data_IF_615374774867
#
_entry.id   IF_615374774867
#
_cell.length_a   1.000
_cell.length_b   1.000
_cell.length_c   1.000
_cell.angle_alpha   90.00
_cell.angle_beta   90.00
_cell.angle_gamma   90.00
#
_symmetry.space_group_name_H-M   'P 1'
#
loop_
_entity.id
_entity.type
_entity.pdbx_description
1 polymer ?
#
# COMPACT_ATOMS: atom_id res chain seq x y z
N UNK A 1 28.95 19.79 53.40
CA UNK A 1 29.53 18.24 53.17
C UNK A 1 29.85 17.75 54.36
N UNK A 2 29.31 16.69 55.06
CA UNK A 2 29.54 15.88 56.27
C UNK A 2 29.80 14.50 55.85
N UNK A 3 31.29 14.03 56.09
CA UNK A 3 32.32 13.44 55.62
C UNK A 3 31.70 12.10 56.53
N UNK A 4 31.17 10.77 55.99
CA UNK A 4 30.48 9.65 56.62
C UNK A 4 31.55 8.84 56.56
N UNK A 5 32.10 8.46 57.68
CA UNK A 5 33.06 7.34 57.82
C UNK A 5 32.47 6.29 57.76
N UNK A 6 32.40 5.37 57.65
CA UNK A 6 31.94 3.82 57.20
C UNK A 6 33.11 3.17 57.89
N UNK A 7 32.99 2.76 59.78
CA UNK A 7 33.80 1.87 60.35
C UNK A 7 33.64 0.43 59.40
N UNK A 8 34.77 -0.32 58.82
CA UNK A 8 34.67 -1.78 58.44
C UNK A 8 35.24 -2.62 58.00
N UNK A 9 36.14 -2.05 57.25
CA UNK A 9 37.78 -2.53 56.41
C UNK A 9 38.71 -1.73 57.00
N UNK A 10 39.29 -2.22 58.43
CA UNK A 10 40.90 -2.13 58.38
C UNK A 10 41.41 -3.37 57.55
N UNK A 11 42.01 -2.51 56.40
CA UNK A 11 43.16 -3.32 55.67
C UNK A 11 43.03 -3.16 53.91
N UNK A 12 42.07 -2.44 53.61
CA UNK A 12 42.18 -2.11 51.85
C UNK A 12 42.43 -0.61 51.75
N UNK A 13 43.31 0.21 51.33
CA UNK A 13 43.63 1.58 51.06
C UNK A 13 42.26 2.19 50.48
N UNK A 14 41.61 3.52 50.79
CA UNK A 14 40.87 4.31 50.46
C UNK A 14 40.74 4.50 49.47
N UNK A 15 41.59 4.60 48.10
CA UNK A 15 42.09 4.77 46.69
C UNK A 15 41.67 4.28 45.90
N UNK A 16 40.49 3.61 46.02
CA UNK A 16 40.47 2.51 45.10
C UNK A 16 38.32 3.18 45.12
N UNK A 17 38.34 3.71 45.93
CA UNK A 17 36.46 4.47 45.66
C UNK A 17 36.67 6.03 45.34
N UNK A 18 36.01 6.01 43.92
CA UNK A 18 35.98 7.53 43.10
C UNK A 18 37.25 7.51 42.50
N UNK A 19 37.75 6.60 41.27
CA UNK A 19 38.11 7.03 39.79
C UNK A 19 36.84 6.64 38.33
N UNK A 20 35.48 6.75 39.10
CA UNK A 20 34.73 6.51 37.63
C UNK A 20 34.89 8.10 37.36
N UNK A 21 35.69 8.46 36.62
CA UNK A 21 35.61 10.10 36.41
C UNK A 21 35.86 10.07 35.03
N UNK A 22 34.35 9.98 34.40
CA UNK A 22 33.96 10.06 32.84
C UNK A 22 33.95 12.38 32.85
N UNK A 23 34.12 12.86 32.69
CA UNK A 23 34.49 14.23 32.33
C UNK A 23 34.30 15.16 33.38
N UNK A 24 35.24 15.79 33.61
CA UNK A 24 34.63 16.94 34.25
C UNK A 24 34.69 18.13 33.07
N UNK A 25 33.76 19.25 33.96
CA UNK A 25 33.36 20.15 33.79
C UNK A 25 34.61 21.19 32.80
N UNK A 26 33.96 21.10 31.77
CA UNK A 26 34.03 22.19 30.37
C UNK A 26 33.75 21.74 29.24
N UNK A 27 32.17 22.31 28.81
CA UNK A 27 32.10 22.28 27.52
C UNK A 27 33.02 21.92 26.50
N UNK A 28 32.65 20.75 25.58
CA UNK A 28 32.63 20.24 24.11
C UNK A 28 32.75 18.90 24.43
N UNK A 29 32.32 17.93 23.99
CA UNK A 29 33.10 16.49 23.58
C UNK A 29 33.38 16.83 22.38
N UNK A 30 35.34 16.56 22.12
CA UNK A 30 35.98 16.00 20.85
C UNK A 30 35.80 14.84 20.86
N UNK A 31 34.89 13.84 20.08
CA UNK A 31 34.74 12.47 20.30
C UNK A 31 35.89 12.75 18.95
N UNK A 32 37.41 11.69 19.44
CA UNK A 32 38.37 11.76 18.15
C UNK A 32 39.33 10.43 19.46
N UNK A 33 39.04 9.59 18.99
CA UNK A 33 40.54 8.62 19.08
C UNK A 33 41.68 8.81 19.81
N UNK A 34 41.43 8.32 21.39
CA UNK A 34 42.78 7.68 21.80
C UNK A 34 42.06 6.86 23.07
N UNK A 35 43.00 5.31 23.19
CA UNK A 35 42.35 4.78 24.13
C UNK A 35 41.69 4.75 25.46
N UNK A 36 40.28 4.76 24.85
CA UNK A 36 39.57 4.32 26.27
C UNK A 36 40.13 2.21 26.70
N UNK A 37 40.98 2.66 28.18
CA UNK A 37 41.39 1.51 28.60
C UNK A 37 40.03 0.87 28.90
N UNK A 38 39.20 -0.25 28.48
CA UNK A 38 38.32 -0.88 29.13
C UNK A 38 38.45 -1.29 30.37
N UNK A 39 37.96 -1.27 31.45
CA UNK A 39 38.47 -2.23 33.04
C UNK A 39 38.52 -3.30 32.57
N UNK A 40 39.83 -3.54 33.16
CA UNK A 40 40.28 -4.91 33.23
C UNK A 40 39.23 -5.71 33.66
N UNK A 41 39.55 -7.43 32.95
CA UNK A 41 38.46 -8.37 33.16
C UNK A 41 38.05 -8.45 34.55
N UNK A 42 39.09 -8.57 35.41
CA UNK A 42 39.16 -9.28 36.86
C UNK A 42 38.46 -8.05 37.62
N UNK A 43 38.55 -6.36 37.05
CA UNK A 43 37.71 -5.30 38.15
C UNK A 43 36.26 -5.30 37.20
N UNK A 44 36.33 -5.83 36.19
CA UNK A 44 34.71 -5.69 35.84
C UNK A 44 33.80 -6.90 36.14
N UNK A 45 34.59 -8.38 36.34
CA UNK A 45 34.34 -9.33 37.23
C UNK A 45 33.44 -9.05 38.68
N UNK A 46 34.91 -8.40 39.08
CA UNK A 46 34.73 -7.90 40.83
C UNK A 46 33.15 -7.03 40.66
N UNK A 47 32.91 -6.17 40.08
CA UNK A 47 32.08 -4.87 40.16
C UNK A 47 30.89 -6.34 39.59
N UNK A 48 30.88 -6.99 38.52
CA UNK A 48 29.56 -7.66 38.05
C UNK A 48 29.71 -8.69 39.74
N UNK A 49 29.95 -9.64 40.27
CA UNK A 49 29.75 -10.23 41.33
C UNK A 49 29.44 -8.85 42.68
N UNK A 50 29.59 -7.53 42.96
CA UNK A 50 29.16 -6.51 43.29
C UNK A 50 27.88 -6.19 43.39
N UNK A 51 27.32 -6.49 42.05
CA UNK A 51 26.08 -5.50 41.17
C UNK A 51 25.46 -7.16 41.40
N UNK A 52 25.57 -8.31 41.43
CA UNK A 52 24.80 -9.41 41.84
C UNK A 52 24.28 -9.73 42.97
N UNK A 53 25.70 -9.48 44.22
CA UNK A 53 25.64 -9.43 45.04
C UNK A 53 24.96 -8.61 46.52
N UNK A 54 25.83 -7.58 46.15
CA UNK A 54 25.86 -6.16 47.03
C UNK A 54 24.38 -5.39 47.05
N UNK A 55 24.33 -5.38 45.39
CA UNK A 55 23.22 -4.74 45.07
C UNK A 55 21.84 -5.62 44.91
N UNK A 56 22.47 -7.22 45.15
CA UNK A 56 21.03 -7.91 44.94
C UNK A 56 20.35 -8.26 43.55
N UNK A 57 20.90 -8.10 42.72
CA UNK A 57 20.12 -8.06 41.24
C UNK A 57 20.22 -9.34 40.84
N UNK A 58 20.96 -10.23 41.64
CA UNK A 58 20.67 -11.95 41.45
C UNK A 58 19.08 -12.17 41.97
N UNK A 59 19.29 -11.86 42.84
CA UNK A 59 17.33 -11.73 43.38
C UNK A 59 16.52 -12.02 42.90
N UNK A 60 16.48 -11.14 41.59
CA UNK A 60 15.15 -11.01 40.68
C UNK A 60 15.23 -12.46 40.13
N UNK A 61 16.55 -13.00 39.64
CA UNK A 61 16.35 -14.54 38.85
C UNK A 61 15.77 -16.05 39.94
N UNK A 62 16.32 -15.42 40.74
CA UNK A 62 15.72 -16.78 42.32
C UNK A 62 14.17 -16.64 42.23
N UNK A 63 13.98 -18.28 42.45
CA UNK A 63 12.54 -18.52 43.24
C UNK A 63 11.51 -18.52 42.29
N UNK A 64 11.64 -18.65 40.81
CA UNK A 64 10.91 -18.32 39.94
C UNK A 64 10.52 -16.84 39.39
N UNK A 65 11.46 -16.00 39.88
CA UNK A 65 11.39 -14.23 39.41
C UNK A 65 10.22 -14.48 40.66
N UNK A 66 10.14 -14.71 41.76
CA UNK A 66 9.49 -13.53 42.60
C UNK A 66 9.81 -12.47 43.37
N UNK A 67 10.76 -11.97 43.29
CA UNK A 67 11.26 -10.61 43.56
C UNK A 67 11.20 -10.10 42.54
N UNK A 68 11.43 -9.95 40.88
CA UNK A 68 10.82 -9.24 39.94
C UNK A 68 9.44 -9.29 40.08
N UNK A 69 8.70 -10.34 40.18
CA UNK A 69 7.27 -9.86 40.50
C UNK A 69 6.73 -8.81 41.41
N UNK A 70 7.81 -8.68 42.71
CA UNK A 70 7.34 -7.96 43.44
C UNK A 70 8.08 -6.24 42.98
N UNK A 71 8.88 -6.12 41.85
CA UNK A 71 9.16 -5.09 41.69
C UNK A 71 8.32 -4.72 40.05
N UNK A 72 7.72 -5.55 39.41
CA UNK A 72 6.41 -5.52 39.06
C UNK A 72 5.08 -4.71 39.63
N UNK A 73 4.88 -5.46 40.47
CA UNK A 73 3.94 -4.59 41.36
C UNK A 73 4.20 -3.41 42.24
N UNK A 74 4.93 -3.35 42.31
CA UNK A 74 6.06 -1.67 43.17
C UNK A 74 6.00 -1.01 42.19
N UNK A 75 6.09 -1.26 40.77
CA UNK A 75 6.27 -0.11 39.33
C UNK A 75 4.90 -0.12 38.89
N UNK A 76 4.00 -0.65 39.22
CA UNK A 76 2.64 -0.54 38.90
C UNK A 76 1.75 -0.05 39.71
N UNK A 77 1.80 0.01 41.06
CA UNK A 77 1.03 0.90 42.08
C UNK A 77 2.22 2.38 41.90
N UNK A 78 3.05 2.49 41.57
CA UNK A 78 4.11 3.37 40.93
C UNK A 78 3.21 4.37 40.09
N UNK A 79 2.52 4.08 38.91
CA UNK A 79 2.26 4.38 38.16
C UNK A 79 1.05 4.68 38.24
N UNK A 80 -0.04 3.86 39.17
CA UNK A 80 -1.14 4.55 39.95
C UNK A 80 -0.70 5.82 40.12
N UNK A 81 0.17 6.12 41.69
CA UNK A 81 -0.35 7.30 42.12
C UNK A 81 0.81 8.30 41.48
N UNK A 82 1.64 7.66 40.43
CA UNK A 82 2.34 9.12 39.88
C UNK A 82 1.63 9.73 38.60
N UNK A 83 1.13 8.54 37.86
CA UNK A 83 0.45 8.61 36.64
C UNK A 83 -0.34 8.41 36.54
N UNK A 84 -1.77 8.51 37.21
CA UNK A 84 -3.30 7.83 37.27
C UNK A 84 -3.52 7.88 35.72
N UNK A 85 -3.59 8.99 34.57
CA UNK A 85 -4.71 8.60 33.49
C UNK A 85 -3.92 7.69 32.40
N UNK A 86 -2.48 7.25 32.88
CA UNK A 86 -1.78 6.42 32.18
C UNK A 86 -2.20 4.91 32.73
N UNK A 87 -2.31 5.21 33.86
CA UNK A 87 -2.65 3.54 34.59
C UNK A 87 -4.01 3.57 34.32
N UNK A 88 -4.82 4.04 33.95
CA UNK A 88 -6.17 3.81 33.84
C UNK A 88 -6.10 3.76 32.15
N UNK A 89 -5.40 3.81 31.31
CA UNK A 89 -5.19 3.52 30.16
C UNK A 89 -4.71 2.40 30.05
N UNK A 90 -3.85 1.80 30.66
CA UNK A 90 -2.87 0.87 30.86
C UNK A 90 -3.93 -0.28 31.22
N UNK A 91 -4.56 -0.09 32.43
CA UNK A 91 -5.58 -1.02 32.74
C UNK A 91 -6.65 -1.36 31.80
N UNK A 92 -7.19 -0.25 31.16
CA UNK A 92 -8.52 -0.46 29.89
C UNK A 92 -7.81 -1.09 28.71
N UNK A 93 -6.62 -1.28 28.35
CA UNK A 93 -6.28 -1.63 27.28
C UNK A 93 -5.58 -3.16 27.64
N UNK A 94 -5.35 -3.48 29.11
CA UNK A 94 -4.79 -4.59 29.34
C UNK A 94 -3.55 -5.02 29.02
N UNK A 95 -2.76 -3.49 28.99
CA UNK A 95 -1.01 -3.65 29.53
C UNK A 95 -0.68 -3.80 30.95
N UNK A 96 0.11 -5.07 30.87
CA UNK A 96 0.86 -5.25 32.18
C UNK A 96 2.47 -4.60 32.13
N UNK A 97 2.36 -4.46 33.43
CA UNK A 97 3.82 -4.36 33.65
C UNK A 97 4.78 -5.07 33.38
N UNK A 98 5.11 -6.26 33.31
CA UNK A 98 5.51 -7.33 33.36
C UNK A 98 6.03 -7.63 31.82
N UNK A 99 4.87 -7.10 30.84
CA UNK A 99 5.10 -6.70 29.29
C UNK A 99 6.49 -6.38 28.44
N UNK A 100 6.90 -5.24 29.42
CA UNK A 100 7.39 -4.03 28.82
C UNK A 100 8.68 -4.03 29.90
N UNK A 101 8.26 -3.98 31.29
CA UNK A 101 9.87 -3.53 32.03
C UNK A 101 10.36 -4.71 32.65
N UNK A 102 10.06 -6.12 32.18
CA UNK A 102 10.96 -7.18 32.16
C UNK A 102 12.90 -7.28 31.64
N UNK A 103 13.07 -6.43 31.08
CA UNK A 103 14.70 -6.43 30.82
C UNK A 103 14.65 -5.15 31.30
N UNK A 104 14.05 -4.04 31.68
CA UNK A 104 14.43 -2.73 32.28
C UNK A 104 15.25 -3.48 33.51
N UNK A 105 14.92 -4.11 34.37
CA UNK A 105 15.27 -4.91 35.62
C UNK A 105 16.25 -5.96 35.38
N UNK A 106 15.75 -6.51 34.76
CA UNK A 106 17.21 -8.27 34.62
C UNK A 106 18.05 -7.60 34.04
N UNK A 107 18.27 -6.56 33.19
CA UNK A 107 19.56 -6.23 32.39
C UNK A 107 20.02 -4.85 32.61
N UNK A 108 19.93 -3.95 33.83
CA UNK A 108 19.61 -2.82 33.69
C UNK A 108 19.27 -1.72 32.49
N UNK A 109 18.78 -2.12 32.10
CA UNK A 109 18.37 -1.40 30.51
C UNK A 109 19.55 -1.27 29.48
N UNK A 110 20.76 -2.57 30.02
CA UNK A 110 21.62 -2.86 28.66
C UNK A 110 20.87 -3.01 27.66
N UNK A 111 20.20 -4.21 27.28
CA UNK A 111 19.41 -4.57 25.99
C UNK A 111 19.33 -3.86 25.03
N UNK A 112 18.00 -2.82 25.21
CA UNK A 112 17.78 -1.80 23.73
C UNK A 112 17.97 -0.52 24.02
N UNK A 113 18.63 -0.05 25.34
CA UNK A 113 18.90 1.08 25.42
C UNK A 113 20.47 1.51 24.67
N UNK A 114 20.64 2.99 24.12
CA UNK A 114 21.81 3.12 23.73
C UNK A 114 23.04 2.83 24.85
N UNK A 115 24.51 2.81 24.95
CA UNK A 115 25.23 2.72 25.53
C UNK A 115 25.41 3.85 26.45
N UNK A 116 25.33 4.84 25.66
CA UNK A 116 25.63 6.25 26.57
C UNK A 116 24.38 6.22 27.35
N UNK A 117 23.47 5.92 27.59
CA UNK A 117 22.20 6.18 28.70
C UNK A 117 22.24 5.19 29.44
N UNK A 118 22.82 4.07 29.08
CA UNK A 118 22.95 2.88 29.93
C UNK A 118 23.93 3.28 30.77
N UNK A 119 25.34 3.40 30.44
CA UNK A 119 26.39 3.88 31.10
C UNK A 119 25.85 5.02 32.72
N UNK A 120 25.06 6.13 32.35
CA UNK A 120 24.49 6.83 33.28
C UNK A 120 23.76 6.03 34.23
N UNK A 121 22.77 5.49 33.69
CA UNK A 121 22.43 4.56 34.61
C UNK A 121 22.90 3.93 35.97
N UNK A 122 23.75 2.91 35.12
CA UNK A 122 24.65 2.00 35.80
C UNK A 122 25.44 3.01 37.38
N UNK A 123 26.15 4.60 36.85
CA UNK A 123 26.52 5.15 37.26
C UNK A 123 25.47 5.61 38.63
N UNK A 124 24.41 6.07 38.09
CA UNK A 124 23.25 6.31 39.84
C UNK A 124 23.18 5.09 40.09
N UNK A 125 22.74 4.04 39.50
CA UNK A 125 22.72 3.11 40.46
C UNK A 125 23.94 1.97 41.41
N UNK A 126 24.83 2.43 40.97
CA UNK A 126 25.93 1.65 41.49
C UNK A 126 26.57 3.60 42.71
N UNK A 127 25.51 4.30 43.16
CA UNK A 127 26.04 5.31 43.92
C UNK A 127 24.11 4.71 44.70
N UNK A 128 22.88 4.93 44.28
CA UNK A 128 22.09 4.70 45.46
C UNK A 128 21.05 3.35 45.33
N UNK A 129 21.39 2.80 44.72
CA UNK A 129 21.42 1.23 44.40
C UNK A 129 19.99 0.87 44.04
N UNK A 130 19.64 -0.06 43.62
CA UNK A 130 17.74 -0.80 42.80
C UNK A 130 17.35 0.30 43.54
N UNK A 131 17.06 1.21 44.09
CA UNK A 131 15.85 2.55 43.76
C UNK A 131 15.49 2.76 42.45
N UNK A 132 16.75 3.48 42.08
CA UNK A 132 17.05 3.74 40.60
C UNK A 132 16.69 3.34 39.81
N UNK A 133 16.08 2.34 39.40
CA UNK A 133 15.26 1.47 38.27
C UNK A 133 14.05 2.15 38.62
N UNK A 134 13.25 1.83 39.46
CA UNK A 134 11.79 2.72 39.38
C UNK A 134 11.67 4.18 39.50
N UNK A 135 13.17 5.06 39.50
CA UNK A 135 13.16 6.71 39.52
C UNK A 135 13.34 6.07 37.73
N UNK A 136 14.06 5.53 37.01
CA UNK A 136 13.99 5.77 35.29
C UNK A 136 13.15 5.12 34.95
N UNK A 137 12.30 4.07 35.26
CA UNK A 137 11.27 3.77 34.77
C UNK A 137 10.45 5.02 35.01
N UNK A 138 10.13 5.09 35.82
CA UNK A 138 9.07 6.42 36.24
C UNK A 138 9.17 7.64 35.34
N UNK A 139 10.44 8.05 35.34
CA UNK A 139 11.17 8.99 34.25
C UNK A 139 10.77 9.27 32.83
N UNK A 140 11.06 7.75 32.09
CA UNK A 140 10.58 7.05 31.50
C UNK A 140 9.64 7.04 30.29
N UNK A 141 8.23 6.77 31.54
CA UNK A 141 6.81 7.08 31.36
C UNK A 141 6.84 8.32 31.42
N UNK A 142 6.84 8.94 32.20
CA UNK A 142 6.80 10.47 32.25
C UNK A 142 7.00 11.16 31.15
N UNK A 143 7.60 10.77 30.37
CA UNK A 143 8.76 11.60 29.36
C UNK A 143 7.70 11.11 27.77
N UNK A 144 7.30 9.78 27.75
CA UNK A 144 6.07 9.24 27.13
C UNK A 144 4.77 9.53 27.17
N UNK A 145 4.32 9.86 28.57
CA UNK A 145 2.80 9.71 28.48
C UNK A 145 1.84 10.01 27.77
N UNK A 146 2.22 11.57 26.89
CA UNK A 146 1.34 11.60 25.42
C UNK A 146 1.20 11.14 24.77
N UNK A 147 2.67 10.89 24.53
CA UNK A 147 2.65 9.55 23.08
C UNK A 147 1.77 8.30 23.37
N UNK A 148 2.10 7.76 24.81
CA UNK A 148 1.50 5.94 25.16
C UNK A 148 0.14 6.66 25.01
N UNK A 149 -0.71 7.28 25.29
CA UNK A 149 -2.37 7.68 25.97
C UNK A 149 -3.30 7.22 24.55
N UNK A 150 -2.59 7.70 23.09
CA UNK A 150 -2.88 7.70 22.07
C UNK A 150 -2.79 6.30 21.27
N UNK A 151 -2.16 5.46 22.18
CA UNK A 151 -1.62 4.29 21.10
C UNK A 151 -3.11 2.83 21.76
N UNK A 152 -3.18 2.07 20.74
CA UNK A 152 -3.84 0.69 21.27
C UNK A 152 -2.81 -0.27 21.63
N UNK A 153 -3.49 -1.68 21.97
CA UNK A 153 -2.56 -2.78 22.77
C UNK A 153 -0.86 -2.88 22.10
N UNK A 154 -1.17 -2.79 20.84
CA UNK A 154 0.51 -2.82 20.09
C UNK A 154 1.12 -1.98 19.51
N UNK A 155 0.37 -0.75 19.64
CA UNK A 155 0.99 0.55 19.77
C UNK A 155 2.21 0.61 20.39
N UNK A 156 1.45 0.77 21.92
CA UNK A 156 2.38 0.50 23.18
C UNK A 156 3.40 -0.16 23.32
N UNK A 157 3.09 -1.60 23.14
CA UNK A 157 4.64 -2.78 23.21
C UNK A 157 5.64 -2.08 21.63
N UNK A 158 4.78 -1.87 20.87
CA UNK A 158 5.74 -1.44 19.72
C UNK A 158 6.72 -0.26 20.06
N UNK A 159 5.96 0.81 20.40
CA UNK A 159 6.58 1.76 21.18
C UNK A 159 7.93 1.59 22.50
N UNK A 160 7.47 0.75 23.54
CA UNK A 160 8.90 0.34 24.07
C UNK A 160 9.64 -0.28 23.37
N UNK A 161 9.52 -1.40 22.62
CA UNK A 161 10.43 -1.60 22.18
C UNK A 161 11.43 -1.35 20.63
N UNK A 162 11.05 -0.39 20.35
CA UNK A 162 11.45 0.06 18.83
C UNK A 162 11.66 2.38 19.24
N UNK A 163 10.56 2.77 19.32
CA UNK A 163 10.44 4.42 19.47
C UNK A 163 11.23 4.75 21.12
N UNK A 164 10.67 4.12 21.89
CA UNK A 164 11.55 4.72 23.31
C UNK A 164 13.17 4.51 23.54
N UNK A 165 13.61 3.31 22.75
CA UNK A 165 15.11 3.47 23.18
C UNK A 165 16.06 4.51 21.82
N UNK A 166 15.03 4.38 20.89
CA UNK A 166 15.68 5.36 19.61
C UNK A 166 15.91 7.22 20.36
N UNK A 167 15.29 7.27 21.32
CA UNK A 167 14.81 8.36 21.74
C UNK A 167 15.86 9.16 22.42
N UNK A 168 16.86 8.29 23.10
CA UNK A 168 17.91 8.19 24.10
C UNK A 168 19.28 7.70 23.50
N UNK A 169 19.54 8.09 22.06
CA UNK A 169 20.52 8.39 21.28
C UNK A 169 21.79 9.00 21.66
N UNK A 170 20.90 10.37 22.15
CA UNK A 170 21.70 11.58 22.26
C UNK A 170 22.49 11.64 23.69
N UNK A 171 23.62 12.43 23.97
CA UNK A 171 24.15 12.79 25.20
C UNK A 171 22.80 13.77 26.18
N UNK A 172 22.41 14.34 25.55
CA UNK A 172 21.70 15.29 26.03
C UNK A 172 20.03 14.62 26.63
N UNK A 173 19.73 14.17 25.48
CA UNK A 173 18.80 13.68 26.14
C UNK A 173 18.49 12.28 27.49
N UNK A 174 19.92 11.76 27.19
CA UNK A 174 20.27 10.53 28.09
C UNK A 174 20.62 11.60 29.68
N UNK A 175 21.02 12.57 29.77
CA UNK A 175 20.95 13.76 30.71
C UNK A 175 19.84 13.75 31.00
N UNK A 176 18.84 14.30 30.53
CA UNK A 176 17.73 14.91 30.82
C UNK A 176 17.01 14.01 31.44
N UNK A 177 17.56 12.68 30.71
CA UNK A 177 16.59 11.56 31.85
C UNK A 177 17.09 11.22 32.50
N UNK A 178 18.55 11.34 33.21
CA UNK A 178 18.44 10.96 34.27
C UNK A 178 18.29 12.47 35.32
N UNK A 179 18.33 13.25 34.91
CA UNK A 179 17.98 14.62 35.70
C UNK A 179 16.67 14.35 36.16
N UNK A 180 15.22 14.00 35.15
CA UNK A 180 14.09 13.90 35.62
C UNK A 180 13.93 12.62 36.12
N UNK A 181 14.88 11.52 36.33
CA UNK A 181 14.55 10.37 37.08
C UNK A 181 15.02 11.17 38.53
N UNK A 182 16.34 11.21 38.69
CA UNK A 182 17.00 12.12 40.37
C UNK A 182 16.02 12.89 40.55
N UNK A 183 15.30 13.59 39.60
CA UNK A 183 14.26 14.74 40.27
C UNK A 183 12.44 14.06 40.96
N UNK A 184 12.69 12.78 40.94
CA UNK A 184 11.16 12.06 41.05
C UNK A 184 11.65 11.13 42.09
N UNK A 185 10.94 12.29 43.58
CA UNK A 185 11.30 11.61 44.42
C UNK A 185 10.36 10.25 44.64
N UNK A 186 11.06 9.12 44.68
CA UNK A 186 10.43 7.89 45.24
C UNK A 186 10.60 7.86 46.71
N UNK A 187 9.86 7.64 47.82
CA UNK A 187 10.12 7.34 48.89
C UNK A 187 9.89 5.60 49.47
N UNK A 188 11.08 5.31 49.49
CA UNK A 188 11.63 3.86 49.73
C UNK A 188 10.30 3.09 51.34
N UNK A 189 9.71 4.07 52.13
CA UNK A 189 8.71 3.64 53.22
C UNK A 189 8.18 2.67 52.21
N UNK A 190 7.46 3.70 50.85
CA UNK A 190 6.31 3.33 49.82
C UNK A 190 6.63 2.24 49.53
N UNK A 191 7.72 2.05 48.63
CA UNK A 191 8.03 0.51 48.46
C UNK A 191 7.57 -0.52 49.23
N UNK A 192 8.30 -0.14 50.37
CA UNK A 192 8.01 -1.38 51.40
C UNK A 192 6.97 -1.63 51.50
N UNK A 193 5.99 -0.71 51.86
CA UNK A 193 4.73 -0.91 52.11
C UNK A 193 3.95 -1.67 50.60
N UNK A 194 4.56 -1.58 49.55
CA UNK A 194 3.94 -2.16 48.42
C UNK A 194 4.31 -3.75 48.65
N UNK A 195 5.46 -3.86 48.73
CA UNK A 195 5.79 -5.13 48.88
C UNK A 195 5.25 -6.22 50.18
N UNK A 196 4.97 -5.27 51.34
CA UNK A 196 4.19 -5.97 51.79
C UNK A 196 2.84 -6.12 51.15
N UNK A 197 2.33 -5.45 50.78
CA UNK A 197 0.67 -5.34 50.28
C UNK A 197 1.09 -6.41 49.16
N UNK A 198 1.93 -6.78 48.44
CA UNK A 198 2.13 -8.23 47.47
C UNK A 198 2.34 -9.06 48.05
N UNK A 199 2.81 -9.35 49.28
CA UNK A 199 3.08 -10.50 50.08
C UNK A 199 1.36 -11.01 50.62
N UNK A 200 0.49 -10.15 50.74
CA UNK A 200 -0.46 -10.53 51.14
C UNK A 200 -1.37 -10.48 50.61
N UNK A 201 -1.39 -9.78 49.12
CA UNK A 201 -2.21 -10.57 48.31
C UNK A 201 -2.02 -12.13 48.02
N UNK A 202 -0.95 -12.24 47.63
CA UNK A 202 -0.40 -13.58 47.45
C UNK A 202 -0.61 -14.92 48.25
N UNK A 203 -0.37 -14.45 49.74
CA UNK A 203 -0.94 -15.32 50.67
C UNK A 203 -2.83 -15.04 50.93
N UNK A 204 -3.11 -14.28 50.68
CA UNK A 204 -5.00 -14.49 50.59
C UNK A 204 -5.38 -15.30 49.18
N UNK A 205 -4.75 -15.45 47.41
CA UNK A 205 -4.78 -16.09 46.63
C UNK A 205 -4.27 -17.15 47.19
N UNK A 206 -3.09 -17.68 48.42
CA UNK A 206 -3.16 -19.19 48.39
C UNK A 206 -3.89 -19.85 49.39
N UNK A 207 -4.66 -18.83 50.24
CA UNK A 207 -5.44 -19.51 51.49
C UNK A 207 -7.25 -19.56 50.47
N UNK A 208 -6.87 -19.39 49.76
CA UNK A 208 -8.36 -19.14 48.65
C UNK A 208 -8.76 -21.07 48.35
N UNK A 209 -9.76 -21.09 48.67
CA UNK A 209 -9.94 -22.43 48.85
C UNK A 209 -10.02 -23.33 47.35
N UNK A 210 -9.02 -24.37 47.37
CA UNK A 210 -8.25 -24.97 46.56
C UNK A 210 -9.83 -25.79 45.08
N UNK A 211 -10.48 -25.55 45.58
CA UNK A 211 -12.16 -26.20 44.71
C UNK A 211 -11.91 -24.47 44.06
N UNK A 212 -12.03 -22.99 44.54
CA UNK A 212 -12.25 -22.17 44.26
C UNK A 212 -11.28 -21.65 43.00
N UNK A 213 -9.63 -21.77 43.28
CA UNK A 213 -8.88 -22.14 42.34
C UNK A 213 -8.68 -23.16 40.99
N UNK A 214 -9.15 -24.44 41.12
CA UNK A 214 -9.38 -25.31 40.03
C UNK A 214 -10.70 -24.81 39.14
N UNK A 215 -11.86 -24.24 40.17
CA UNK A 215 -13.07 -23.72 38.66
C UNK A 215 -11.99 -22.37 38.11
N UNK A 216 -11.63 -21.41 38.84
CA UNK A 216 -11.04 -20.52 37.76
C UNK A 216 -9.59 -20.99 36.84
N UNK A 217 -9.14 -21.92 37.29
CA UNK A 217 -8.36 -23.46 36.18
C UNK A 217 -8.96 -23.35 34.70
N UNK A 218 -10.47 -23.67 35.32
CA UNK A 218 -11.52 -24.58 34.55
C UNK A 218 -11.67 -23.45 33.52
N UNK A 219 -12.38 -22.36 34.22
CA UNK A 219 -12.29 -21.34 33.58
C UNK A 219 -11.63 -20.55 32.40
N UNK A 220 -10.32 -20.66 32.94
CA UNK A 220 -8.84 -20.44 31.85
C UNK A 220 -8.89 -20.87 30.90
N UNK A 221 -8.92 -22.17 31.21
CA UNK A 221 -8.46 -23.35 29.91
C UNK A 221 -10.05 -23.08 28.74
N UNK A 222 -11.08 -23.06 29.70
CA UNK A 222 -12.15 -23.01 28.83
C UNK A 222 -12.31 -21.45 27.78
N UNK A 223 -11.51 -20.72 28.40
CA UNK A 223 -11.61 -19.48 27.53
C UNK A 223 -10.04 -19.52 26.54
N UNK A 224 -9.03 -20.52 26.73
CA UNK A 224 -7.89 -20.67 25.78
C UNK A 224 -8.37 -21.49 25.05
N UNK A 225 -9.50 -22.32 24.97
CA UNK A 225 -10.54 -22.82 24.21
C UNK A 225 -11.19 -22.22 23.04
N UNK A 226 -11.74 -21.31 23.59
CA UNK A 226 -12.21 -20.46 22.91
C UNK A 226 -11.32 -19.20 21.87
N UNK A 227 -10.68 -18.77 22.62
CA UNK A 227 -9.68 -17.93 21.95
C UNK A 227 -8.79 -19.47 20.98
N UNK A 228 -8.35 -20.18 20.57
CA UNK A 228 -8.07 -21.18 20.02
C UNK A 228 -8.98 -21.35 19.11
N UNK A 229 -10.63 -21.64 19.22
CA UNK A 229 -11.13 -21.72 18.28
C UNK A 229 -11.40 -20.10 17.21
N UNK A 230 -11.56 -19.08 17.80
CA UNK A 230 -11.75 -18.34 17.51
C UNK A 230 -10.59 -17.87 16.43
N UNK A 231 -9.52 -18.05 16.87
CA UNK A 231 -8.63 -17.76 15.87
C UNK A 231 -8.14 -18.98 14.37
N UNK A 232 -8.51 -20.36 14.73
CA UNK A 232 -8.72 -21.06 13.61
C UNK A 232 -9.73 -20.51 12.77
N UNK A 233 -11.18 -20.07 13.12
CA UNK A 233 -12.53 -19.34 12.06
C UNK A 233 -11.32 -18.10 11.95
N UNK A 234 -10.34 -17.02 12.54
CA UNK A 234 -10.21 -16.24 12.12
C UNK A 234 -9.34 -16.64 10.71
N UNK A 235 -8.43 -17.64 10.69
CA UNK A 235 -7.60 -17.74 9.89
C UNK A 235 -8.39 -18.58 8.65
N UNK A 236 -9.42 -19.19 8.52
CA UNK A 236 -10.28 -19.97 7.35
C UNK A 236 -11.03 -18.82 7.16
N UNK A 237 -11.53 -17.70 7.58
CA UNK A 237 -11.85 -16.31 6.85
C UNK A 237 -10.84 -15.81 6.51
N UNK A 238 -9.50 -15.45 6.78
CA UNK A 238 -8.43 -14.85 6.07
C UNK A 238 -7.81 -15.87 4.71
N UNK A 239 -8.41 -16.79 4.86
CA UNK A 239 -7.96 -17.77 3.28
C UNK A 239 -9.25 -17.44 2.66
N UNK A 240 -10.41 -17.64 2.98
CA UNK A 240 -11.71 -17.16 2.08
C UNK A 240 -11.00 -16.16 1.72
N UNK A 241 -11.28 -14.92 2.28
CA UNK A 241 -10.93 -13.33 1.95
C UNK A 241 -9.66 -13.46 0.69
N UNK A 242 -8.44 -14.18 0.99
CA UNK A 242 -7.11 -13.93 -0.27
C UNK A 242 -8.12 -14.88 -1.35
N UNK A 243 -8.76 -15.80 -1.13
CA UNK A 243 -9.28 -16.56 -2.42
C UNK A 243 -10.28 -15.56 -3.32
N UNK A 244 -11.34 -15.00 -2.23
CA UNK A 244 -12.02 -13.78 -3.03
C UNK A 244 -11.42 -12.81 -3.80
N UNK A 245 -10.33 -12.28 -2.76
CA UNK A 245 -9.89 -11.21 -4.01
C UNK A 245 -8.77 -11.52 -4.98
N UNK A 246 -8.66 -12.80 -4.93
CA UNK A 246 -8.04 -13.39 -6.24
C UNK A 246 -9.03 -13.82 -7.19
N UNK A 247 -10.44 -14.18 -7.23
CA UNK A 247 -11.18 -14.14 -8.13
C UNK A 247 -11.67 -12.72 -8.70
N UNK A 248 -11.59 -12.01 -7.52
CA UNK A 248 -11.90 -10.25 -7.85
C UNK A 248 -10.74 -9.85 -9.13
N UNK A 249 -9.72 -9.93 -9.03
CA UNK A 249 -8.84 -9.54 -9.65
C UNK A 249 -8.87 -10.46 -11.25
N UNK A 250 -8.76 -11.31 -11.23
CA UNK A 250 -9.20 -12.67 -12.05
C UNK A 250 -10.27 -11.76 -13.35
N UNK A 251 -11.43 -11.58 -12.63
CA UNK A 251 -12.54 -11.22 -13.13
C UNK A 251 -12.53 -9.43 -13.46
N UNK A 252 -11.34 -8.73 -12.58
CA UNK A 252 -11.11 -7.63 -13.61
C UNK A 252 -10.46 -6.89 -14.58
N UNK A 253 -9.35 -8.05 -14.58
CA UNK A 253 -8.56 -8.23 -15.55
C UNK A 253 -8.98 -8.86 -16.92
N UNK A 254 -10.15 -9.74 -16.66
CA UNK A 254 -11.02 -10.24 -18.09
C UNK A 254 -12.12 -8.90 -18.37
N UNK A 255 -12.59 -8.37 -17.64
CA UNK A 255 -13.19 -7.18 -18.02
C UNK A 255 -12.98 -5.73 -18.42
N UNK A 256 -11.20 -5.76 -18.56
CA UNK A 256 -10.26 -4.64 -19.26
C UNK A 256 -9.91 -5.29 -20.22
N UNK A 257 -9.91 -6.72 -20.85
CA UNK A 257 -9.28 -6.92 -21.60
C UNK A 257 -10.34 -6.78 -22.90
N UNK A 258 -11.82 -7.38 -21.96
CA UNK A 258 -12.89 -6.99 -23.22
C UNK A 258 -13.26 -5.28 -23.80
N UNK A 259 -12.95 -4.79 -22.33
CA UNK A 259 -12.64 -2.92 -22.64
C UNK A 259 -12.22 -2.41 -23.88
N UNK A 260 -10.71 -2.88 -23.72
CA UNK A 260 -10.03 -2.30 -24.18
C UNK A 260 -10.35 -2.62 -25.62
N UNK A 261 -10.90 -4.13 -26.18
CA UNK A 261 -10.80 -4.52 -27.13
C UNK A 261 -11.64 -3.91 -28.03
N UNK A 262 -13.22 -4.00 -27.09
CA UNK A 262 -14.34 -2.89 -27.67
C UNK A 262 -13.87 -1.72 -27.92
N UNK A 263 -13.36 -1.08 -27.47
CA UNK A 263 -12.56 0.09 -27.68
C UNK A 263 -11.63 0.42 -29.07
N UNK A 264 -10.87 -0.57 -29.11
CA UNK A 264 -10.03 -0.76 -30.79
C UNK A 264 -11.36 -1.34 -31.58
N UNK A 265 -12.42 -2.05 -31.46
CA UNK A 265 -13.09 -2.00 -32.59
C UNK A 265 -13.82 -0.84 -33.04
N UNK A 266 -14.61 -0.11 -32.11
CA UNK A 266 -14.84 1.42 -32.11
C UNK A 266 -14.22 2.38 -32.55
N UNK A 267 -12.22 2.37 -32.41
CA UNK A 267 -11.64 3.32 -32.98
C UNK A 267 -11.79 2.59 -34.51
N UNK A 268 -11.66 1.92 -35.23
CA UNK A 268 -11.42 0.96 -36.40
C UNK A 268 -13.66 1.10 -37.34
N UNK A 269 -13.81 1.28 -36.51
CA UNK A 269 -15.35 1.62 -36.83
C UNK A 269 -15.20 3.32 -37.27
N UNK A 270 -15.09 3.66 -36.11
CA UNK A 270 -14.78 5.59 -36.54
C UNK A 270 -13.39 5.93 -37.57
N UNK A 271 -12.46 4.80 -37.79
CA UNK A 271 -11.95 5.19 -39.11
C UNK A 271 -12.51 5.22 -40.13
N UNK A 272 -13.48 3.33 -40.19
CA UNK A 272 -13.85 2.57 -41.58
C UNK A 272 -15.30 4.33 -41.84
N UNK A 273 -15.69 4.97 -41.01
CA UNK A 273 -16.72 5.76 -41.23
C UNK A 273 -15.88 7.04 -41.99
N UNK A 274 -15.09 7.71 -41.56
CA UNK A 274 -14.34 8.60 -42.24
C UNK A 274 -13.61 8.63 -43.59
N UNK A 275 -13.20 7.29 -43.68
CA UNK A 275 -12.90 6.84 -45.07
C UNK A 275 -14.27 6.85 -46.02
N UNK A 276 -15.19 6.53 -45.82
CA UNK A 276 -16.35 6.45 -46.29
C UNK A 276 -16.67 7.30 -46.84
N UNK A 277 -16.97 8.61 -45.80
CA UNK A 277 -17.22 10.02 -45.82
C UNK A 277 -16.13 10.80 -46.80
N UNK A 278 -15.07 10.51 -47.01
CA UNK A 278 -13.83 10.87 -47.93
C UNK A 278 -14.43 10.24 -49.15
N UNK A 279 -14.34 9.16 -49.32
CA UNK A 279 -14.52 8.24 -50.30
C UNK A 279 -15.95 9.26 -51.36
N UNK A 280 -16.80 9.20 -50.17
CA UNK A 280 -18.53 10.19 -50.97
C UNK A 280 -18.25 11.50 -51.17
N UNK A 281 -17.24 12.77 -50.74
CA UNK A 281 -16.83 13.58 -50.87
C UNK A 281 -16.19 13.39 -52.29
N UNK A 282 -15.23 12.52 -52.50
CA UNK A 282 -14.42 12.39 -53.64
C UNK A 282 -15.11 12.46 -55.04
N UNK A 283 -15.95 11.21 -54.76
CA UNK A 283 -16.97 11.07 -55.95
C UNK A 283 -17.67 12.27 -56.26
N UNK A 284 -18.24 12.90 -55.10
CA UNK A 284 -19.22 13.88 -55.32
C UNK A 284 -18.18 15.05 -56.19
N UNK A 285 -17.06 15.60 -55.96
CA UNK A 285 -16.54 16.42 -56.23
C UNK A 285 -16.09 16.06 -58.01
N UNK A 286 -15.23 14.70 -58.32
CA UNK A 286 -15.38 13.95 -59.30
C UNK A 286 -16.56 14.70 -60.51
N UNK A 287 -17.94 13.80 -59.76
CA UNK A 287 -19.26 14.35 -60.94
C UNK A 287 -19.06 15.84 -61.13
N UNK A 288 -19.26 16.88 -60.01
CA UNK A 288 -19.00 18.06 -60.25
C UNK A 288 -18.13 18.83 -61.48
N UNK A 289 -17.20 18.15 -61.71
CA UNK A 289 -15.70 18.22 -62.37
C UNK A 289 -16.09 17.87 -63.19
N UNK A 290 -17.09 16.82 -63.91
CA UNK A 290 -17.16 16.11 -64.87
C UNK A 290 -18.30 16.83 -65.91
N UNK A 291 -19.34 16.90 -64.82
CA UNK A 291 -20.16 18.06 -65.16
C UNK A 291 -19.82 19.76 -65.68
N UNK A 292 -19.10 20.41 -65.41
CA UNK A 292 -18.56 21.38 -65.47
C UNK A 292 -17.96 21.15 -66.95
N UNK A 293 -16.59 20.30 -66.64
CA UNK A 293 -15.62 19.79 -68.54
C UNK A 293 -17.07 19.86 -69.21
N UNK A 294 -18.28 18.65 -69.16
CA UNK A 294 -19.32 18.40 -70.51
C UNK A 294 -19.97 19.83 -70.55
N UNK A 295 -20.07 20.43 -69.60
CA UNK A 295 -20.82 22.25 -69.86
C UNK A 295 -19.75 23.38 -70.72
N UNK A 296 -18.87 23.07 -70.38
CA UNK A 296 -17.82 24.09 -71.26
C UNK A 296 -17.34 23.15 -72.86
N UNK A 297 -17.17 21.66 -72.73
CA UNK A 297 -17.54 21.46 -74.05
C UNK A 297 -18.60 21.75 -75.09
N UNK A 298 -19.84 21.62 -74.14
CA UNK A 298 -21.34 22.17 -75.16
C UNK A 298 -21.11 23.41 -75.29
N UNK A 299 -20.68 24.50 -74.64
CA UNK A 299 -20.76 25.85 -74.47
C UNK A 299 -19.34 26.17 -75.89
N UNK A 300 -18.09 25.35 -76.47
CA UNK A 300 -17.12 25.55 -77.28
C UNK A 300 -17.81 25.31 -78.82
N UNK A 301 -18.78 24.05 -78.19
CA UNK A 301 -19.26 23.41 -79.65
C UNK A 301 -20.50 24.75 -80.15
N UNK A 302 -21.32 25.40 -79.20
CA UNK A 302 -22.29 26.11 -79.32
C UNK A 302 -21.61 27.38 -80.30
N UNK A 303 -20.18 27.74 -79.31
CA UNK A 303 -19.09 28.59 -79.90
C UNK A 303 -18.58 28.34 -81.10
N UNK A 304 -18.46 27.58 -81.65
CA UNK A 304 -17.86 26.73 -83.27
C UNK A 304 -18.86 27.38 -83.72
N UNK A 305 -20.35 26.54 -83.64
CA UNK A 305 -21.51 26.50 -84.17
C UNK A 305 -21.71 28.03 -85.04
N UNK A 306 -21.78 28.86 -83.57
CA UNK A 306 -21.96 30.29 -83.89
C UNK A 306 -21.05 31.12 -84.90
N UNK A 307 -19.71 31.10 -85.26
CA UNK A 307 -18.41 31.32 -85.75
C UNK A 307 -18.32 30.45 -87.01
N UNK A 308 -19.25 29.43 -87.21
CA UNK A 308 -19.38 28.84 -88.63
C UNK A 308 -20.48 29.31 -89.15
N UNK A 309 -21.55 29.46 -88.45
CA UNK A 309 -22.83 29.83 -89.30
C UNK A 309 -22.70 30.86 -90.41
N UNK A 310 -21.71 31.97 -89.93
CA UNK A 310 -21.90 33.04 -90.99
C UNK A 310 -21.21 32.63 -92.73
N UNK A 311 -20.58 31.61 -92.78
CA UNK A 311 -19.88 31.42 -93.99
C UNK A 311 -20.81 30.33 -94.78
N UNK A 312 -21.44 31.15 -95.77
CA UNK A 312 -22.14 30.04 -96.75
C UNK A 312 -21.54 28.72 -97.63
N UNK A 313 -20.26 28.44 -97.46
CA UNK A 313 -19.96 27.27 -97.64
C UNK A 313 -19.46 26.73 -96.40
N UNK A 314 -19.71 26.54 -95.33
CA UNK A 314 -19.40 25.79 -93.92
C UNK A 314 -20.55 25.37 -93.12
N UNK A 315 -21.63 25.85 -93.11
CA UNK A 315 -23.20 26.20 -92.62
C UNK A 315 -23.69 24.30 -92.97
N UNK A 316 -23.72 23.93 -94.50
CA UNK A 316 -24.13 23.13 -95.14
C UNK A 316 -23.61 22.18 -94.51
N UNK A 317 -22.31 22.04 -93.70
CA UNK A 317 -21.69 20.67 -92.96
C UNK A 317 -21.67 20.40 -91.62
N UNK A 318 -22.38 20.82 -91.09
CA UNK A 318 -22.61 20.38 -89.59
C UNK A 318 -24.35 20.51 -89.62
N UNK A 319 -24.56 19.18 -88.95
CA UNK A 319 -26.31 18.79 -88.68
C UNK A 319 -26.19 19.53 -87.52
N UNK A 320 -27.91 19.82 -86.60
CA UNK A 320 -28.04 20.14 -85.80
C UNK A 320 -27.55 20.19 -84.55
N UNK A 321 -27.26 18.74 -84.33
CA UNK A 321 -26.48 17.86 -83.07
C UNK A 321 -25.27 18.73 -82.69
N UNK A 322 -24.42 19.30 -83.80
CA UNK A 322 -23.17 19.69 -84.04
C UNK A 322 -22.10 18.81 -84.47
N UNK A 323 -22.16 17.41 -84.91
CA UNK A 323 -21.50 16.36 -85.97
C UNK A 323 -20.93 17.47 -87.24
N UNK A 324 -20.52 17.08 -87.94
CA UNK A 324 -20.10 16.44 -89.46
C UNK A 324 -20.99 15.98 -89.86
N UNK A 325 -21.53 16.92 -91.09
CA UNK A 325 -23.00 16.42 -92.41
C UNK A 325 -21.87 15.11 -92.84
N UNK A 326 -22.69 13.55 -93.14
CA UNK A 326 -21.95 12.28 -93.66
C UNK A 326 -20.93 12.67 -94.46
N UNK A 327 -21.30 13.33 -95.66
CA UNK A 327 -20.80 13.87 -96.64
C UNK A 327 -19.49 14.62 -96.46
N UNK A 328 -18.72 15.07 -95.09
CA UNK A 328 -17.67 15.08 -95.01
C UNK A 328 -16.64 14.21 -94.40
N UNK A 329 -17.11 13.43 -93.81
CA UNK A 329 -16.57 12.40 -92.82
C UNK A 329 -15.71 11.41 -93.45
N UNK A 330 -16.43 11.48 -95.30
CA UNK A 330 -15.33 10.76 -96.13
C UNK A 330 -14.04 11.32 -96.45
N UNK A 331 -14.47 12.64 -96.38
CA UNK A 331 -13.59 13.87 -97.37
C UNK A 331 -12.53 13.93 -96.29
N UNK A 332 -12.50 13.94 -94.87
CA UNK A 332 -11.74 13.83 -93.67
C UNK A 332 -10.99 12.48 -93.25
N UNK A 333 -11.58 11.70 -93.68
CA UNK A 333 -11.00 10.29 -93.45
C UNK A 333 -9.99 10.38 -94.38
N UNK A 334 -10.10 10.82 -95.70
CA UNK A 334 -8.94 10.38 -96.76
C UNK A 334 -7.41 10.99 -96.16
N UNK A 335 -7.44 11.80 -94.86
CA UNK A 335 -5.90 11.74 -94.23
C UNK A 335 -6.06 10.50 -92.79
N UNK A 336 -5.00 9.47 -93.30
CA UNK A 336 -4.69 9.01 -92.05
C UNK A 336 -4.97 9.69 -90.75
N UNK A 337 -5.62 10.11 -90.27
CA UNK A 337 -5.68 10.41 -88.44
C UNK A 337 -5.34 9.48 -87.80
N UNK A 338 -3.54 9.14 -87.47
CA UNK A 338 -3.41 8.00 -86.91
C UNK A 338 -4.25 8.56 -85.45
N UNK A 339 -5.07 7.18 -85.01
CA UNK A 339 -6.24 6.79 -83.66
C UNK A 339 -5.38 7.30 -82.48
N UNK A 340 -5.38 8.78 -81.86
CA UNK A 340 -5.06 8.94 -81.41
C UNK A 340 -3.89 8.26 -79.99
N UNK A 341 -2.82 7.50 -79.95
CA UNK A 341 -2.17 6.58 -79.10
C UNK A 341 -2.62 6.79 -77.55
N UNK A 342 -3.09 8.08 -77.13
CA UNK A 342 -3.40 8.23 -75.79
C UNK A 342 -5.45 7.63 -75.76
N UNK A 343 -5.56 7.77 -76.77
CA UNK A 343 -7.39 7.55 -76.72
C UNK A 343 -7.19 6.38 -76.48
N UNK A 344 -6.60 5.38 -77.12
CA UNK A 344 -6.31 4.01 -77.16
C UNK A 344 -5.98 3.40 -75.72
N UNK A 345 -5.08 4.17 -75.31
CA UNK A 345 -4.38 4.02 -74.07
C UNK A 345 -5.81 4.22 -72.80
N UNK A 346 -6.30 5.28 -72.83
CA UNK A 346 -7.58 6.05 -72.10
C UNK A 346 -8.56 4.54 -72.22
N UNK A 347 -8.86 4.43 -73.20
CA UNK A 347 -9.71 3.07 -73.73
C UNK A 347 -9.48 1.74 -72.66
N UNK A 348 -8.68 1.09 -72.88
CA UNK A 348 -7.75 -0.15 -72.17
C UNK A 348 -8.02 0.86 -70.42
N UNK A 349 -7.43 1.55 -70.04
CA UNK A 349 -7.41 2.03 -68.45
C UNK A 349 -8.78 2.00 -68.21
N UNK A 350 -9.87 2.69 -68.69
CA UNK A 350 -11.24 2.38 -68.77
C UNK A 350 -11.82 1.02 -68.59
N UNK A 351 -11.33 0.12 -69.27
CA UNK A 351 -11.82 -1.28 -69.24
C UNK A 351 -11.01 -1.77 -68.18
N UNK A 352 -10.10 -1.62 -67.37
CA UNK A 352 -9.02 -2.38 -66.35
C UNK A 352 -10.19 -1.46 -65.41
N UNK A 353 -10.37 -0.32 -65.11
CA UNK A 353 -10.71 0.45 -64.38
C UNK A 353 -12.03 -0.36 -63.72
N UNK A 354 -13.09 -0.49 -64.61
CA UNK A 354 -14.64 -1.27 -64.81
C UNK A 354 -14.28 -2.49 -64.32
N UNK A 355 -12.93 -3.48 -64.78
CA UNK A 355 -12.82 -4.64 -64.18
C UNK A 355 -12.27 -4.51 -62.71
N UNK A 356 -12.08 -3.87 -62.28
CA UNK A 356 -11.24 -3.81 -60.85
C UNK A 356 -12.36 -3.30 -60.25
N UNK A 357 -13.48 -2.13 -60.61
CA UNK A 357 -14.66 -1.79 -59.66
C UNK A 357 -15.58 -3.11 -59.97
N UNK A 358 -15.54 -4.01 -60.77
CA UNK A 358 -16.15 -5.44 -60.69
C UNK A 358 -15.87 -6.26 -59.67
N UNK A 359 -14.79 -6.64 -59.86
CA UNK A 359 -14.00 -7.12 -58.41
C UNK A 359 -14.33 -6.26 -57.12
N UNK A 360 -14.08 -5.47 -56.88
CA UNK A 360 -14.47 -4.55 -55.60
C UNK A 360 -15.62 -4.94 -55.32
N UNK A 361 -16.70 -4.95 -56.12
CA UNK A 361 -17.93 -4.72 -55.97
C UNK A 361 -18.34 -6.35 -55.65
N UNK A 362 -17.81 -7.18 -56.36
CA UNK A 362 -18.18 -8.97 -55.42
C UNK A 362 -17.55 -8.79 -54.39
N UNK A 363 -16.58 -8.37 -54.07
CA UNK A 363 -15.46 -8.74 -52.72
C UNK A 363 -16.86 -8.29 -51.66
N UNK A 364 -17.03 -6.59 -51.82
CA UNK A 364 -18.35 -6.32 -50.94
C UNK A 364 -19.27 -7.13 -50.75
N UNK A 365 -20.00 -7.61 -52.19
CA UNK A 365 -21.12 -8.36 -51.15
C UNK A 365 -21.05 -9.39 -50.83
N UNK A 366 -19.70 -10.96 -50.80
CA UNK A 366 -19.48 -10.92 -50.06
C UNK A 366 -19.07 -11.09 -49.09
N UNK A 367 -18.44 -10.18 -48.64
CA UNK A 367 -18.35 -9.34 -47.13
C UNK A 367 -19.40 -9.12 -46.36
N UNK A 368 -20.92 -8.41 -47.43
CA UNK A 368 -21.88 -8.21 -46.51
C UNK A 368 -23.17 -9.38 -46.63
N UNK A 369 -22.31 -10.75 -47.40
CA UNK A 369 -23.24 -12.00 -46.87
C UNK A 369 -22.65 -12.34 -45.55
N UNK A 370 -21.24 -12.60 -45.85
CA UNK A 370 -20.28 -13.26 -44.28
C UNK A 370 -20.70 -11.61 -43.08
N UNK A 371 -21.71 -10.63 -43.20
CA UNK A 371 -21.73 -10.06 -41.88
C UNK A 371 -22.80 -10.25 -41.97
N UNK A 372 -23.91 -10.36 -42.48
CA UNK A 372 -25.23 -10.94 -42.38
C UNK A 372 -25.43 -12.50 -41.59
N UNK A 373 -24.59 -13.06 -42.08
CA UNK A 373 -24.53 -14.57 -41.61
C UNK A 373 -24.18 -14.67 -40.26
N UNK A 374 -22.96 -13.82 -40.41
CA UNK A 374 -22.40 -13.52 -38.48
C UNK A 374 -23.58 -12.80 -37.87
N UNK A 375 -24.31 -12.04 -37.93
CA UNK A 375 -25.24 -11.07 -37.30
C UNK A 375 -26.80 -12.39 -37.00
N UNK A 376 -27.02 -13.46 -38.35
CA UNK A 376 -27.91 -14.60 -37.90
C UNK A 376 -27.23 -15.12 -36.83
N UNK A 377 -26.36 -15.73 -36.89
CA UNK A 377 -25.66 -16.39 -35.81
C UNK A 377 -25.49 -15.72 -34.64
N UNK A 378 -25.52 -14.68 -34.31
CA UNK A 378 -25.46 -13.83 -33.24
C UNK A 378 -26.36 -13.69 -32.53
N UNK A 379 -27.56 -13.99 -33.57
CA UNK A 379 -29.08 -13.46 -33.39
C UNK A 379 -29.60 -15.01 -32.60
N UNK A 380 -28.96 -16.56 -33.53
CA UNK A 380 -29.33 -17.46 -32.89
C UNK A 380 -28.92 -17.87 -31.64
N UNK A 381 -27.23 -17.27 -31.43
CA UNK A 381 -26.23 -17.11 -29.86
C UNK A 381 -26.69 -16.12 -28.69
N UNK A 382 -27.66 -15.47 -28.99
CA UNK A 382 -28.09 -15.44 -27.93
C UNK A 382 -28.79 -15.86 -26.58
N UNK A 383 -28.79 -16.19 -25.65
CA UNK A 383 -29.11 -16.90 -24.84
C UNK A 383 -30.12 -16.36 -23.79
N UNK A 384 -30.47 -14.73 -23.88
CA UNK A 384 -31.30 -13.88 -23.58
C UNK A 384 -32.73 -14.30 -24.15
N UNK A 385 -33.07 -13.99 -24.93
CA UNK A 385 -34.58 -14.55 -25.81
C UNK A 385 -35.03 -16.37 -25.13
N UNK A 386 -34.03 -17.10 -25.10
CA UNK A 386 -34.22 -18.46 -25.24
C UNK A 386 -34.38 -19.51 -23.60
N UNK A 387 -33.94 -18.06 -22.59
CA UNK A 387 -33.47 -19.18 -21.60
C UNK A 387 -34.28 -17.94 -20.17
N UNK A 388 -35.82 -17.75 -20.35
CA UNK A 388 -36.22 -17.59 -19.29
C UNK A 388 -36.73 -19.26 -18.72
N UNK A 389 -36.55 -19.43 -18.45
CA UNK A 389 -36.74 -21.20 -17.69
C UNK A 389 -35.15 -21.86 -17.32
N UNK A 390 -35.46 -21.95 -15.94
CA UNK A 390 -34.88 -23.52 -15.42
C UNK A 390 -33.64 -23.09 -14.97
N UNK A 391 -33.15 -22.60 -13.46
CA UNK A 391 -32.64 -22.54 -12.15
C UNK A 391 -32.88 -21.63 -11.44
N UNK A 392 -32.09 -20.60 -11.77
CA UNK A 392 -31.66 -19.51 -11.13
C UNK A 392 -33.20 -18.76 -10.43
N UNK A 393 -33.54 -18.27 -11.53
CA UNK A 393 -34.93 -17.51 -11.12
C UNK A 393 -35.70 -18.21 -9.90
N UNK A 394 -35.39 -19.49 -10.11
CA UNK A 394 -36.42 -20.18 -9.49
C UNK A 394 -35.39 -20.05 -7.59
N UNK A 395 -34.52 -20.26 -7.52
CA UNK A 395 -33.88 -19.72 -6.40
C UNK A 395 -34.06 -18.05 -5.90
N UNK A 396 -33.92 -17.27 -6.79
CA UNK A 396 -34.14 -15.91 -6.62
C UNK A 396 -35.51 -16.03 -6.10
N UNK A 397 -36.60 -16.21 -6.73
CA UNK A 397 -37.91 -16.30 -6.15
C UNK A 397 -38.08 -16.73 -4.95
N UNK A 398 -37.99 -17.95 -4.66
CA UNK A 398 -37.72 -18.79 -3.44
C UNK A 398 -36.98 -17.52 -1.61
N UNK A 399 -36.18 -16.91 -2.45
CA UNK A 399 -35.16 -16.57 -1.19
C UNK A 399 -36.17 -15.13 -0.65
N UNK A 400 -37.25 -14.42 -2.06
CA UNK A 400 -38.04 -13.91 -1.91
C UNK A 400 -39.21 -13.65 -0.87
N UNK A 401 -39.69 -15.01 -1.22
CA UNK A 401 -40.98 -15.13 -0.15
C UNK A 401 -40.84 -15.76 1.10
N UNK A 402 -39.38 -16.19 1.22
CA UNK A 402 -39.51 -16.96 2.69
C UNK A 402 -38.86 -15.54 3.80
N UNK A 403 -38.92 -14.13 3.16
CA UNK A 403 -38.78 -13.28 3.94
C UNK A 403 -39.46 -12.60 4.44
N UNK A 404 -41.08 -12.84 4.36
CA UNK A 404 -42.34 -12.29 4.40
C UNK A 404 -43.25 -13.21 5.30
N UNK A 405 -42.57 -14.48 6.01
CA UNK A 405 -43.36 -14.62 6.98
C UNK A 405 -42.67 -14.00 8.46
#
# INVERSE_FOLDING_TARGET
MKSLNIHGFSGVPNKYFLKINYYSFTGRPKFQQDNQKLMPEEQAFAILVKIMYDYQLRNLFLDNFKDLHVKFYQLDRLIEDLLPDLFSHFDHIGIEVHMFASQWFLTLFTHKFPLTTVFHIIDVFLSEGMGVLFNVSIALLKASKKELLGQDFEGILKYFRVTLPKRYRTEEAALELIQLAMSTKINSKKLKRYEKDFYAIKEMEEREDPMSRMEERDRVLDFDKEVKSLKLQLMEFKEENNHLESETCKVKEMYREVTEKAEADLQKYKRNETIISEYKQICSQQSERLEKLQQERRDDLLHLKSKLQPCTKCANYISEDGKLVESIRDVVAGGEVQENDQLKKAQTTIKDLEMELAATKLELVESQCKSQDLEHRINNCDPSRNRTDSWMMKKISSFTAAKKE
#
